data_IF_150125492554
#
_entry.id   IF_150125492554
#
_cell.length_a   1.000
_cell.length_b   1.000
_cell.length_c   1.000
_cell.angle_alpha   90.00
_cell.angle_beta   90.00
_cell.angle_gamma   90.00
#
_symmetry.space_group_name_H-M   'P 1'
#
loop_
_entity.id
_entity.type
_entity.pdbx_description
1 polymer ?
#
# COMPACT_ATOMS: atom_id res chain seq x y z
N UNK A 1 -27.28 -18.88 6.10
CA UNK A 1 -26.34 -18.66 6.35
C UNK A 1 -26.01 -18.22 7.60
N UNK A 2 -25.29 -19.12 8.59
CA UNK A 2 -25.05 -18.65 10.03
C UNK A 2 -24.42 -16.88 10.31
N UNK A 3 -24.55 -16.66 11.39
CA UNK A 3 -24.11 -15.21 11.70
C UNK A 3 -22.78 -15.29 11.46
N UNK A 4 -21.93 -14.49 11.28
CA UNK A 4 -20.83 -14.08 11.01
C UNK A 4 -20.12 -12.88 12.46
N UNK A 5 -18.95 -14.16 12.95
CA UNK A 5 -18.50 -13.52 14.41
C UNK A 5 -17.79 -12.17 14.12
N UNK A 6 -17.14 -11.98 13.41
CA UNK A 6 -16.58 -10.94 13.13
C UNK A 6 -17.13 -10.36 12.06
N UNK A 7 -17.86 -8.82 12.19
CA UNK A 7 -18.72 -7.58 11.13
C UNK A 7 -17.18 -7.08 10.84
N UNK A 8 -16.72 -7.08 9.65
CA UNK A 8 -15.72 -6.54 8.92
C UNK A 8 -15.87 -5.74 7.89
N UNK A 9 -15.46 -4.80 6.75
CA UNK A 9 -16.07 -4.50 5.32
C UNK A 9 -15.12 -5.42 4.42
N UNK A 10 -15.34 -6.53 3.69
CA UNK A 10 -14.81 -7.38 2.78
C UNK A 10 -14.45 -6.35 1.64
N UNK A 11 -13.49 -6.44 1.15
CA UNK A 11 -13.51 -5.37 -0.47
C UNK A 11 -13.73 -3.92 -0.43
N UNK A 12 -13.53 -3.12 0.69
CA UNK A 12 -14.09 -1.80 0.67
C UNK A 12 -13.29 -1.12 -0.59
N UNK A 13 -12.52 -0.89 -1.08
CA UNK A 13 -12.15 -0.47 -1.44
C UNK A 13 -12.39 -0.87 -3.39
N UNK A 14 -12.61 0.14 -4.25
CA UNK A 14 -12.88 0.00 -5.69
C UNK A 14 -11.40 -0.72 -5.78
N UNK A 15 -11.40 -1.74 -6.67
CA UNK A 15 -10.00 -2.01 -7.66
C UNK A 15 -9.16 -1.12 -8.45
N UNK A 16 -7.91 -1.47 -8.50
CA UNK A 16 -6.96 -0.62 -9.53
C UNK A 16 -8.16 -0.10 -10.88
N UNK A 17 -8.41 0.88 -11.36
CA UNK A 17 -9.07 1.27 -12.59
C UNK A 17 -8.12 1.73 -13.77
N UNK A 18 -6.80 2.03 -13.50
CA UNK A 18 -6.19 3.03 -14.64
C UNK A 18 -4.95 2.35 -14.77
N UNK A 19 -4.82 2.21 -16.07
CA UNK A 19 -3.12 1.96 -15.95
C UNK A 19 -1.99 3.36 -15.31
N UNK A 20 -1.15 2.68 -15.15
CA UNK A 20 0.15 3.67 -14.21
C UNK A 20 0.12 4.84 -14.86
N UNK A 21 0.60 5.97 -14.18
CA UNK A 21 0.68 7.14 -14.62
C UNK A 21 1.28 7.31 -15.43
N UNK A 22 1.54 8.51 -16.50
CA UNK A 22 2.07 8.81 -17.71
C UNK A 22 1.63 10.39 -18.43
N UNK A 23 2.72 10.88 -18.69
CA UNK A 23 3.36 11.95 -19.39
C UNK A 23 2.59 13.27 -18.66
N UNK A 24 1.91 13.93 -18.74
CA UNK A 24 1.67 14.74 -17.91
C UNK A 24 0.79 14.40 -16.45
N UNK A 25 0.18 13.59 -16.32
CA UNK A 25 -0.32 13.30 -15.27
C UNK A 25 0.63 12.74 -14.43
N UNK A 26 1.58 11.69 -15.03
CA UNK A 26 3.07 11.55 -14.25
C UNK A 26 3.73 12.11 -13.72
N UNK A 27 3.85 13.26 -14.18
CA UNK A 27 4.98 14.91 -13.93
C UNK A 27 3.79 15.22 -12.71
N UNK A 28 2.66 15.11 -12.76
CA UNK A 28 1.82 16.09 -11.73
C UNK A 28 1.95 15.27 -10.48
N UNK A 29 2.01 13.90 -10.82
CA UNK A 29 1.71 12.82 -9.14
C UNK A 29 3.47 12.97 -8.80
N UNK A 30 4.47 13.19 -9.39
CA UNK A 30 5.93 13.47 -9.46
C UNK A 30 5.97 14.62 -8.45
N UNK A 31 5.87 15.52 -9.10
CA UNK A 31 5.68 17.19 -8.19
C UNK A 31 5.00 16.96 -6.68
N UNK A 32 3.94 16.07 -6.72
CA UNK A 32 3.38 16.18 -5.35
C UNK A 32 4.13 15.48 -4.44
N UNK A 33 4.68 14.09 -4.76
CA UNK A 33 5.13 12.84 -4.33
C UNK A 33 6.64 13.75 -3.77
N UNK A 34 7.30 14.38 -4.60
CA UNK A 34 9.01 14.76 -4.40
C UNK A 34 8.50 16.23 -3.59
N UNK A 35 7.42 16.94 -3.51
CA UNK A 35 7.46 17.99 -2.51
C UNK A 35 7.07 17.33 -0.77
N UNK A 36 6.12 15.80 -0.80
CA UNK A 36 6.54 15.47 0.56
C UNK A 36 7.72 14.75 0.47
N UNK A 37 8.76 14.14 0.02
CA UNK A 37 9.90 13.62 0.27
C UNK A 37 10.87 14.73 0.79
N UNK A 38 10.67 16.23 0.34
CA UNK A 38 11.36 17.42 0.72
C UNK A 38 11.03 17.32 2.51
N UNK A 39 10.12 16.96 2.89
CA UNK A 39 9.45 17.17 4.36
C UNK A 39 9.68 15.45 5.47
N UNK A 40 10.31 14.62 4.74
CA UNK A 40 10.79 13.63 5.62
C UNK A 40 11.71 14.02 6.99
N UNK A 41 11.28 13.55 7.63
CA UNK A 41 12.38 13.63 8.94
C UNK A 41 13.27 12.50 8.70
N UNK A 42 14.59 12.76 8.40
CA UNK A 42 15.69 11.47 8.24
C UNK A 42 16.06 10.86 9.58
N UNK A 43 15.73 11.07 10.73
CA UNK A 43 16.42 11.00 12.15
C UNK A 43 17.73 10.91 11.93
N UNK A 44 18.60 9.92 12.07
CA UNK A 44 19.94 9.48 11.92
C UNK A 44 21.01 10.36 10.91
N UNK A 45 20.19 10.35 9.79
CA UNK A 45 20.38 10.49 8.34
C UNK A 45 20.71 11.88 8.11
N UNK A 46 22.16 12.44 7.52
CA UNK A 46 22.14 13.73 7.47
C UNK A 46 21.25 14.56 6.22
N UNK A 47 21.08 13.66 4.92
CA UNK A 47 20.13 14.27 3.87
C UNK A 47 19.66 12.71 2.98
N UNK A 48 19.15 12.82 2.20
CA UNK A 48 17.98 12.40 1.62
C UNK A 48 18.74 11.99 0.19
N UNK A 49 19.33 12.93 0.09
CA UNK A 49 20.35 12.79 -1.35
C UNK A 49 19.13 13.08 -2.42
N UNK A 50 19.67 13.21 -4.26
CA UNK A 50 18.62 12.73 -5.40
C UNK A 50 17.84 11.70 -4.74
N UNK A 51 16.42 12.27 -5.25
CA UNK A 51 15.42 10.61 -5.39
C UNK A 51 15.41 10.17 -6.77
N UNK A 52 15.70 8.92 -7.03
CA UNK A 52 15.92 8.75 -8.31
C UNK A 52 14.13 8.54 -9.24
N UNK A 53 14.46 7.40 -9.81
CA UNK A 53 12.96 6.94 -10.79
C UNK A 53 11.71 6.49 -9.87
N UNK A 54 10.41 7.56 -10.01
CA UNK A 54 8.98 6.66 -9.33
C UNK A 54 8.83 5.45 -9.98
N UNK A 55 8.57 4.39 -9.25
CA UNK A 55 7.94 3.41 -9.50
C UNK A 55 6.31 3.50 -9.25
N UNK A 56 5.09 3.37 -9.90
CA UNK A 56 4.18 3.79 -9.22
C UNK A 56 3.46 2.54 -9.40
N UNK A 57 3.06 2.39 -8.12
CA UNK A 57 1.66 0.73 -7.69
C UNK A 57 0.26 1.06 -8.42
N UNK A 58 -0.37 0.12 -8.40
CA UNK A 58 -1.85 0.72 -8.63
C UNK A 58 -2.55 0.87 -7.91
N UNK A 59 -3.36 2.05 -8.53
CA UNK A 59 -4.30 2.52 -7.91
C UNK A 59 -5.29 2.49 -7.11
N UNK A 60 -5.70 2.78 -5.67
CA UNK A 60 -6.71 2.42 -4.95
C UNK A 60 -7.86 3.34 -4.70
N UNK A 61 -9.45 3.23 -4.71
CA UNK A 61 -9.89 4.21 -4.53
C UNK A 61 -10.95 4.06 -2.85
N UNK A 62 -11.31 4.57 -1.99
CA UNK A 62 -11.78 4.00 -0.95
C UNK A 62 -12.34 5.73 -0.44
N UNK A 63 -13.60 5.57 0.16
CA UNK A 63 -13.96 6.65 0.66
C UNK A 63 -13.71 7.88 -0.34
N UNK A 64 -13.96 7.64 -1.48
CA UNK A 64 -13.94 8.87 -2.64
C UNK A 64 -12.90 9.53 -2.74
N UNK A 65 -11.96 8.91 -2.18
CA UNK A 65 -10.32 9.19 -2.57
C UNK A 65 -9.66 7.99 -3.56
N UNK A 66 -8.81 8.34 -3.74
CA UNK A 66 -8.01 7.60 -5.05
C UNK A 66 -6.36 7.72 -4.51
N UNK A 67 -5.79 6.24 -4.09
CA UNK A 67 -4.61 6.61 -3.87
C UNK A 67 -3.58 6.08 -4.78
N UNK A 68 -2.61 6.40 -4.84
CA UNK A 68 -1.23 6.25 -5.77
C UNK A 68 0.02 5.89 -5.29
N UNK A 69 0.42 5.01 -4.92
CA UNK A 69 1.54 4.95 -3.61
C UNK A 69 2.52 4.52 -4.75
N UNK A 70 3.94 5.02 -4.69
CA UNK A 70 5.44 4.88 -5.15
C UNK A 70 6.38 5.17 -4.02
N UNK A 71 7.19 4.14 -4.72
CA UNK A 71 8.64 3.93 -4.25
C UNK A 71 9.74 4.75 -5.15
N UNK A 72 11.11 5.03 -5.06
CA UNK A 72 12.11 5.42 -5.62
C UNK A 72 13.60 5.08 -4.59
N UNK A 73 14.21 4.52 -5.32
CA UNK A 73 16.12 4.49 -4.30
C UNK A 73 16.37 6.06 -4.23
N UNK A 74 17.28 6.49 -3.60
CA UNK A 74 18.08 7.99 -3.45
C UNK A 74 19.60 7.91 -3.32
N UNK A 75 20.36 8.51 -4.02
CA UNK A 75 21.83 8.48 -3.88
C UNK A 75 22.36 8.58 -2.44
N UNK A 76 21.84 8.36 -1.23
CA UNK A 76 22.21 8.23 0.23
C UNK A 76 21.98 6.83 0.17
N UNK A 77 21.67 6.05 -0.72
CA UNK A 77 20.98 4.60 -0.22
C UNK A 77 20.18 4.31 0.62
N UNK A 78 18.95 5.46 0.51
CA UNK A 78 17.40 4.90 1.40
C UNK A 78 17.03 4.63 0.40
N UNK A 79 15.97 4.33 0.48
CA UNK A 79 14.04 3.93 -0.47
C UNK A 79 13.39 5.29 0.22
N UNK A 80 12.64 5.66 -0.77
CA UNK A 80 11.68 6.39 -0.50
C UNK A 80 10.56 5.78 -0.50
N UNK A 81 9.52 5.70 0.20
CA UNK A 81 8.05 5.12 -0.14
C UNK A 81 7.08 6.21 0.19
N UNK A 82 5.48 5.83 -0.14
CA UNK A 82 4.70 6.69 0.40
C UNK A 82 3.08 6.55 -0.46
N UNK A 83 2.57 7.49 -0.96
CA UNK A 83 1.97 7.81 -1.77
C UNK A 83 1.27 9.42 -2.02
N UNK A 84 0.73 9.59 -3.28
CA UNK A 84 -0.21 10.62 -3.45
C UNK A 84 -1.67 10.08 -3.71
N UNK A 85 -2.40 11.08 -3.08
CA UNK A 85 -3.69 10.68 -3.28
C UNK A 85 -4.90 12.02 -3.61
N UNK A 86 -6.35 11.92 -4.23
CA UNK A 86 -6.59 12.95 -4.80
C UNK A 86 -8.21 12.75 -5.00
N UNK A 87 -9.08 13.29 -4.74
CA UNK A 87 -10.66 13.62 -4.85
C UNK A 87 -10.99 13.77 -6.38
N UNK A 88 -12.08 13.33 -6.64
CA UNK A 88 -12.51 13.82 -8.05
C UNK A 88 -13.51 15.75 -7.52
N UNK A 89 -13.39 16.49 -8.90
CA UNK A 89 -14.29 17.23 -8.22
C UNK A 89 -15.74 16.91 -8.98
N UNK A 90 -16.62 17.77 -9.29
CA UNK A 90 -17.73 18.05 -9.90
C UNK A 90 -17.63 17.87 -11.27
N UNK A 91 -16.51 17.69 -11.99
CA UNK A 91 -16.12 17.43 -12.97
C UNK A 91 -15.63 16.81 -13.86
N UNK A 92 -15.14 15.59 -12.84
CA UNK A 92 -14.57 14.42 -12.32
C UNK A 92 -13.39 14.50 -12.56
N UNK A 93 -12.53 15.61 -12.62
CA UNK A 93 -10.76 15.77 -12.67
C UNK A 93 -10.47 15.96 -11.49
N UNK A 94 -8.98 15.34 -11.09
CA UNK A 94 -8.28 15.01 -10.29
C UNK A 94 -7.80 16.50 -9.06
N UNK A 95 -8.51 16.73 -8.18
CA UNK A 95 -8.32 17.61 -7.42
C UNK A 95 -8.09 17.30 -5.59
N UNK A 96 -7.80 18.25 -5.10
CA UNK A 96 -7.50 18.31 -3.65
C UNK A 96 -6.56 17.39 -3.32
N UNK A 97 -5.02 17.15 -3.65
CA UNK A 97 -3.65 16.50 -3.45
C UNK A 97 -3.59 16.70 -2.45
N UNK A 98 -3.07 15.25 -1.89
CA UNK A 98 -2.20 15.26 -0.82
C UNK A 98 -1.19 13.80 -0.72
N UNK A 99 0.21 14.24 -0.60
CA UNK A 99 0.85 13.39 -0.42
C UNK A 99 1.68 12.85 0.83
N UNK A 100 2.45 11.64 1.31
CA UNK A 100 2.97 11.63 2.30
C UNK A 100 3.64 10.26 1.88
N UNK A 101 4.95 11.00 2.72
CA UNK A 101 6.31 9.99 2.03
C UNK A 101 7.44 9.85 3.16
N UNK A 102 7.95 8.53 3.41
CA UNK A 102 8.74 8.72 4.51
C UNK A 102 10.18 8.14 3.64
N UNK A 103 11.52 7.47 4.26
CA UNK A 103 12.27 7.01 3.56
C UNK A 103 12.88 5.97 5.01
N UNK A 104 13.43 4.84 4.12
CA UNK A 104 13.86 3.43 5.22
C UNK A 104 15.29 2.94 4.08
N UNK A 105 15.94 2.60 5.21
CA UNK A 105 17.31 1.60 4.99
C UNK A 105 17.27 0.33 4.65
N UNK A 106 15.60 -0.26 4.82
CA UNK A 106 15.22 -1.41 5.01
C UNK A 106 14.15 -1.81 3.58
N UNK A 107 15.57 -2.56 2.63
CA UNK A 107 14.64 -2.37 1.68
C UNK A 107 14.54 -4.03 1.10
N UNK A 108 14.35 -5.00 -0.10
CA UNK A 108 14.46 -6.12 -0.63
C UNK A 108 15.74 -6.33 -1.25
N UNK A 109 16.55 -5.64 -1.07
CA UNK A 109 17.84 -6.10 -1.34
C UNK A 109 18.63 -6.23 -0.24
N UNK A 110 18.43 -5.70 0.93
CA UNK A 110 19.22 -5.51 1.86
C UNK A 110 18.16 -7.00 2.95
N UNK A 111 17.70 -7.26 2.50
CA UNK A 111 16.82 -8.20 3.23
C UNK A 111 16.06 -9.32 2.78
N UNK A 112 17.06 -10.11 1.66
CA UNK A 112 17.06 -10.98 0.94
C UNK A 112 15.98 -12.20 1.37
N UNK A 113 16.04 -12.84 2.67
CA UNK A 113 15.36 -13.60 2.47
C UNK A 113 13.22 -13.41 2.67
N UNK A 114 13.12 -11.89 2.72
CA UNK A 114 11.45 -11.54 2.40
C UNK A 114 11.00 -11.92 1.52
N UNK A 115 10.08 -12.10 1.31
CA UNK A 115 9.04 -13.03 -0.05
C UNK A 115 8.11 -12.23 -0.14
N UNK A 116 7.84 -11.27 0.42
CA UNK A 116 7.32 -9.70 -0.10
C UNK A 116 7.49 -8.56 0.33
N UNK A 117 8.09 -7.61 -0.40
CA UNK A 117 8.62 -6.41 0.31
C UNK A 117 7.22 -5.43 0.48
N UNK A 118 6.79 -5.36 1.51
CA UNK A 118 5.57 -4.60 1.79
C UNK A 118 5.58 -3.27 2.64
N UNK A 119 5.19 -2.06 2.08
CA UNK A 119 5.33 -0.71 2.62
C UNK A 119 3.43 -0.64 3.05
N UNK A 120 3.17 0.14 4.27
CA UNK A 120 1.80 0.15 4.47
C UNK A 120 1.81 1.86 5.14
N UNK A 121 0.46 2.73 5.23
CA UNK A 121 0.01 3.51 5.92
C UNK A 121 -1.59 3.40 6.04
N UNK A 122 -1.43 3.84 7.82
CA UNK A 122 -2.77 3.94 7.98
C UNK A 122 -3.74 5.44 7.14
N UNK A 123 -4.36 5.47 6.26
CA UNK A 123 -5.20 6.02 5.76
C UNK A 123 -6.44 6.80 6.18
N UNK A 124 -7.60 5.55 6.95
CA UNK A 124 -8.41 6.27 7.55
C UNK A 124 -9.33 4.93 8.86
N UNK A 125 -10.28 5.76 8.78
CA UNK A 125 -10.70 4.42 10.31
C UNK A 125 -12.11 3.69 9.77
N UNK A 126 -12.52 2.76 9.80
CA UNK A 126 -13.85 2.06 10.04
C UNK A 126 -14.46 1.80 11.67
N UNK A 127 -15.83 2.24 11.67
CA UNK A 127 -15.94 1.62 12.77
C UNK A 127 -16.83 0.80 12.89
N UNK A 128 -16.73 -0.24 13.64
CA UNK A 128 -17.24 -1.75 14.09
C UNK A 128 -18.28 -1.77 15.25
N UNK A 129 -18.93 -2.37 16.30
CA UNK A 129 -19.32 -2.95 16.73
C UNK A 129 -18.70 -2.78 18.01
N UNK A 130 -19.67 -2.48 18.80
CA UNK A 130 -18.98 -2.20 20.35
C UNK A 130 -18.41 -1.12 21.11
N UNK A 131 -17.98 -0.10 19.90
CA UNK A 131 -16.71 0.57 19.79
C UNK A 131 -15.37 0.41 19.31
N UNK A 132 -15.41 -0.78 18.47
CA UNK A 132 -14.02 -1.00 18.16
C UNK A 132 -14.51 -0.44 16.71
N UNK A 133 -13.05 -0.12 16.29
CA UNK A 133 -12.69 0.86 15.21
C UNK A 133 -11.41 -0.33 14.43
N UNK A 134 -11.44 -0.48 13.49
CA UNK A 134 -10.40 -1.05 12.47
C UNK A 134 -9.56 0.23 12.37
N UNK A 135 -8.55 -0.02 11.54
CA UNK A 135 -7.51 1.29 10.93
C UNK A 135 -7.98 0.92 9.47
N UNK A 136 -8.40 1.49 8.63
CA UNK A 136 -8.15 1.38 7.30
C UNK A 136 -6.60 1.49 6.70
N UNK A 137 -6.30 0.43 6.45
CA UNK A 137 -4.47 0.59 5.68
C UNK A 137 -4.41 0.44 4.42
N UNK A 138 -3.81 1.34 3.94
CA UNK A 138 -3.74 1.42 2.67
C UNK A 138 -1.80 0.61 2.54
N UNK A 139 -1.98 -0.60 1.89
CA UNK A 139 -0.54 -1.70 1.86
C UNK A 139 -0.18 -1.62 0.12
N UNK A 140 1.01 -1.30 -0.01
CA UNK A 140 1.32 -1.75 -1.34
C UNK A 140 3.10 -2.58 -1.56
N UNK A 141 2.98 -2.92 -2.11
CA UNK A 141 4.26 -3.92 -2.56
C UNK A 141 4.68 -4.55 -3.63
N UNK A 142 5.71 -5.24 -3.36
CA UNK A 142 5.77 -6.48 -4.83
C UNK A 142 6.39 -7.66 -4.09
N UNK A 143 6.46 -8.91 -4.82
CA UNK A 143 7.08 -10.07 -4.20
C UNK A 143 8.56 -9.82 -4.90
N UNK A 144 9.42 -10.88 -4.07
CA UNK A 144 10.46 -11.05 -4.37
C UNK A 144 10.87 -12.07 -4.99
N UNK A 145 10.05 -13.19 -4.70
CA UNK A 145 10.06 -14.39 -5.17
C UNK A 145 9.21 -14.59 -6.66
N UNK A 146 9.56 -15.29 -7.93
CA UNK A 146 8.94 -15.28 -8.76
C UNK A 146 7.50 -16.26 -8.64
N UNK A 147 6.83 -15.94 -9.82
CA UNK A 147 5.39 -17.48 -10.02
C UNK A 147 4.15 -16.11 -9.44
N UNK A 148 4.45 -15.80 -8.41
CA UNK A 148 3.04 -14.13 -8.19
C UNK A 148 2.21 -14.02 -8.78
N UNK A 149 0.78 -14.17 -8.89
CA UNK A 149 -0.18 -13.48 -9.96
C UNK A 149 -1.39 -12.58 -9.43
N UNK A 150 -1.78 -12.65 -8.00
CA UNK A 150 -2.58 -12.15 -7.22
C UNK A 150 -2.23 -12.36 -5.54
N UNK A 151 -2.30 -10.79 -5.19
CA UNK A 151 -2.27 -10.98 -3.78
C UNK A 151 -3.64 -10.81 -2.73
N UNK A 152 -3.82 -11.08 -1.61
CA UNK A 152 -5.07 -11.17 -0.71
C UNK A 152 -4.85 -10.45 0.82
N UNK A 153 -5.32 -9.67 1.02
CA UNK A 153 -5.58 -9.08 2.69
C UNK A 153 -6.09 -10.16 3.00
N UNK A 154 -5.92 -10.03 4.19
CA UNK A 154 -6.61 -11.30 5.48
C UNK A 154 -6.43 -10.69 6.75
N UNK A 155 -7.42 -10.74 7.37
CA UNK A 155 -7.47 -10.31 8.74
C UNK A 155 -8.74 -11.70 9.31
N UNK A 156 -8.67 -11.96 10.57
CA UNK A 156 -8.69 -12.67 11.77
C UNK A 156 -9.57 -14.39 10.39
N UNK A 157 -8.44 -14.96 9.70
CA UNK A 157 -8.84 -15.51 8.09
C UNK A 157 -9.95 -15.23 7.30
N UNK A 158 -10.43 -14.11 7.30
CA UNK A 158 -11.36 -13.46 6.16
C UNK A 158 -10.44 -12.56 5.08
N UNK A 159 -10.50 -13.21 3.77
CA UNK A 159 -9.87 -12.56 2.62
C UNK A 159 -10.83 -10.77 2.48
N UNK A 160 -10.34 -9.85 3.05
CA UNK A 160 -10.87 -9.00 2.92
C UNK A 160 -10.43 -7.59 2.06
N UNK A 161 -9.45 -7.71 1.26
CA UNK A 161 -9.17 -7.64 -0.05
C UNK A 161 -8.23 -7.88 -0.98
N UNK A 162 -7.76 -7.83 -2.11
CA UNK A 162 -7.09 -8.90 -3.10
C UNK A 162 -6.89 -7.46 -4.55
N UNK A 163 -5.82 -7.96 -4.83
CA UNK A 163 -5.88 -7.12 -5.86
C UNK A 163 -4.41 -8.27 -6.79
N UNK A 164 -5.07 -8.27 -8.13
CA UNK A 164 -3.98 -9.08 -9.00
C UNK A 164 -2.96 -7.77 -9.45
N UNK A 165 -1.58 -8.58 -9.75
CA UNK A 165 -0.58 -7.89 -9.99
C UNK A 165 -0.15 -8.07 -11.34
N UNK A 166 0.10 -5.88 -10.82
CA UNK A 166 0.46 -5.41 -12.26
C UNK A 166 1.70 -5.07 -12.29
N UNK A 167 2.95 -5.52 -13.52
CA UNK A 167 4.02 -5.54 -12.98
C UNK A 167 5.00 -5.86 -12.02
N UNK A 168 4.53 -7.24 -11.67
CA UNK A 168 4.48 -7.46 -10.19
C UNK A 168 4.72 -6.37 -8.93
N UNK A 169 3.70 -5.63 -9.25
CA UNK A 169 3.22 -4.61 -8.07
C UNK A 169 1.57 -4.71 -7.92
N UNK A 170 1.58 -4.60 -6.32
CA UNK A 170 0.17 -4.66 -5.85
C UNK A 170 -0.27 -3.19 -5.10
N UNK A 171 -1.16 -3.32 -4.72
CA UNK A 171 -1.94 -2.00 -3.60
C UNK A 171 -3.55 -2.71 -3.63
N UNK A 172 -3.60 -2.80 -2.52
CA UNK A 172 -4.52 -3.35 -1.05
C UNK A 172 -5.05 -2.14 -0.27
N UNK A 173 -6.76 -2.46 0.00
CA UNK A 173 -6.63 -1.08 0.86
C UNK A 173 -7.84 -1.91 1.88
N UNK A 174 -7.54 -1.86 3.41
CA UNK A 174 -8.40 -3.48 4.07
C UNK A 174 -8.56 -3.10 5.38
N UNK A 175 -9.51 -2.92 6.05
CA UNK A 175 -8.92 -3.25 7.50
C UNK A 175 -8.17 -3.69 8.25
N UNK A 176 -7.42 -3.49 9.32
CA UNK A 176 -6.05 -4.11 10.19
C UNK A 176 -6.44 -3.64 11.56
N UNK A 177 -5.68 -3.81 12.34
CA UNK A 177 -5.49 -3.50 14.18
C UNK A 177 -6.78 -3.64 14.56
N UNK A 178 -8.21 -4.85 13.93
CA UNK A 178 -9.34 -5.20 14.34
C UNK A 178 -9.73 -5.98 16.11
N UNK A 179 -9.96 -5.84 16.80
CA UNK A 179 -9.91 -6.64 17.57
C UNK A 179 -8.91 -7.38 18.15
N UNK A 180 -7.69 -6.81 18.12
CA UNK A 180 -6.69 -7.74 18.42
C UNK A 180 -5.94 -8.45 17.00
N UNK A 181 -7.00 -8.75 16.06
CA UNK A 181 -6.55 -9.18 14.91
C UNK A 181 -5.80 -8.11 14.04
N UNK A 182 -4.43 -8.80 13.23
CA UNK A 182 -3.73 -7.76 12.14
C UNK A 182 -3.55 -8.22 11.07
N UNK A 183 -3.74 -7.79 10.08
CA UNK A 183 -3.68 -8.00 8.75
C UNK A 183 -2.37 -8.91 7.93
N UNK A 184 -2.43 -9.75 7.28
CA UNK A 184 -1.31 -10.66 6.55
C UNK A 184 -1.98 -10.70 5.15
N UNK A 185 -0.59 -10.53 4.64
CA UNK A 185 -0.42 -10.56 3.22
C UNK A 185 -0.49 -11.55 2.91
N UNK A 186 -1.06 -11.88 1.66
CA UNK A 186 -0.75 -13.57 0.87
C UNK A 186 -0.48 -13.20 -0.56
N UNK A 187 0.57 -14.20 -1.14
CA UNK A 187 0.81 -14.17 -2.50
C UNK A 187 0.39 -15.33 -3.15
N UNK A 188 -0.29 -15.68 -4.21
CA UNK A 188 -0.86 -16.46 -4.77
C UNK A 188 -0.65 -16.69 -6.65
N UNK A 189 -0.26 -17.96 -7.00
CA UNK A 189 0.15 -18.05 -8.18
C UNK A 189 -1.43 -18.40 -8.73
N UNK A 190 -1.22 -18.16 -10.16
CA UNK A 190 -2.44 -18.66 -11.24
C UNK A 190 -3.32 -19.74 -11.16
N UNK A 191 -2.63 -20.60 -10.30
CA UNK A 191 -3.40 -22.06 -10.03
C UNK A 191 -4.55 -21.95 -8.82
N UNK A 192 -4.03 -20.39 -7.80
CA UNK A 192 -4.55 -20.89 -6.11
C UNK A 192 -4.39 -21.24 -5.31
N UNK A 193 -2.97 -21.95 -6.12
CA UNK A 193 -1.93 -22.25 -4.59
C UNK A 193 -0.91 -20.60 -4.05
N UNK A 194 -1.05 -20.56 -2.58
CA UNK A 194 -0.04 -20.10 -1.87
C UNK A 194 1.38 -19.98 -2.27
N UNK A 195 1.99 -19.30 -2.20
CA UNK A 195 3.32 -18.92 -2.83
C UNK A 195 4.07 -18.11 -1.48
N UNK A 196 3.51 -17.55 -0.91
CA UNK A 196 4.13 -16.77 0.29
C UNK A 196 3.11 -16.13 1.24
N UNK A 197 3.49 -15.56 2.58
CA UNK A 197 2.44 -15.04 3.49
C UNK A 197 3.50 -14.02 4.45
N UNK A 198 3.08 -12.57 4.18
CA UNK A 198 4.10 -11.72 5.34
C UNK A 198 2.84 -11.00 6.08
N UNK A 199 3.34 -10.47 7.14
CA UNK A 199 2.85 -9.34 8.24
C UNK A 199 3.42 -8.44 8.16
N UNK A 200 2.17 -7.10 8.37
CA UNK A 200 2.43 -5.70 8.45
C UNK A 200 3.86 -5.22 9.48
N UNK A 201 3.39 -6.28 10.64
CA UNK A 201 3.80 -6.06 11.82
C UNK A 201 5.07 -7.43 11.73
N UNK A 202 6.57 -7.62 12.49
CA UNK A 202 7.38 -8.25 12.29
C UNK A 202 7.40 -8.52 13.94
N UNK A 203 7.02 -9.96 13.62
CA UNK A 203 6.50 -10.92 14.95
C UNK A 203 7.52 -10.63 15.96
N UNK A 204 6.80 -9.69 16.87
CA UNK A 204 7.74 -9.57 18.27
C UNK A 204 7.14 -11.01 19.12
N UNK A 205 8.06 -11.81 18.76
CA UNK A 205 8.09 -13.12 19.25
C UNK A 205 8.49 -12.93 20.97
#
# INVERSE_FOLDING_TARGET
MPPESRIVPRFAAEPPQDAPPHGRWAERLQTEFLAACLRIELGEVDRLGEVGELVWHPDRSWHGRTFLPATAPTESGLEVFGYVSYTLDSDGQPAAFHASADATSETAESNPDWSIDLCDEVVGAWRGELGNVAAMTLVWGRPTIPGGALVTAELAGLCVDQCTLADDRFTLLAPDDYRGDTLTVHLWDRGGRELAQESLYADEA
#
